data_IF_740802685057
#
_entry.id   IF_740802685057
#
_cell.length_a   1.000
_cell.length_b   1.000
_cell.length_c   1.000
_cell.angle_alpha   90.00
_cell.angle_beta   90.00
_cell.angle_gamma   90.00
#
_symmetry.space_group_name_H-M   'P 1'
#
loop_
_entity.id
_entity.type
_entity.pdbx_description
1 polymer ?
#
# COMPACT_ATOMS: atom_id res chain seq x y z
N UNK A 1 -20.58 14.49 13.72
CA UNK A 1 -19.34 14.17 12.63
C UNK A 1 -19.84 13.35 11.27
N UNK A 2 -19.01 13.53 10.60
CA UNK A 2 -19.11 13.68 9.01
C UNK A 2 -18.22 11.71 9.07
N UNK A 3 -18.85 11.81 7.48
CA UNK A 3 -18.21 10.10 7.61
C UNK A 3 -17.22 9.81 7.16
N UNK A 4 -16.11 10.76 7.36
CA UNK A 4 -15.02 11.11 6.74
C UNK A 4 -13.80 11.13 8.07
N UNK A 5 -14.50 11.76 8.95
CA UNK A 5 -14.30 11.75 10.49
C UNK A 5 -14.47 10.60 11.79
N UNK A 6 -14.92 9.53 10.41
CA UNK A 6 -15.31 8.30 11.74
C UNK A 6 -14.15 7.36 11.56
N UNK A 7 -13.31 6.84 12.52
CA UNK A 7 -12.39 6.17 12.79
C UNK A 7 -12.77 4.59 12.49
N UNK A 8 -14.29 4.33 12.39
CA UNK A 8 -14.45 3.21 12.61
C UNK A 8 -15.56 2.92 11.08
N UNK A 9 -14.75 3.41 10.01
CA UNK A 9 -15.28 3.64 8.83
C UNK A 9 -14.38 4.26 7.55
N UNK A 10 -13.49 3.51 7.52
CA UNK A 10 -12.12 3.61 6.81
C UNK A 10 -12.54 3.31 5.37
N UNK A 11 -13.68 2.89 4.75
CA UNK A 11 -14.22 2.90 3.53
C UNK A 11 -15.75 2.70 2.85
N UNK A 12 -15.89 2.83 1.73
CA UNK A 12 -17.35 2.43 2.19
C UNK A 12 -17.25 1.39 0.32
N UNK A 13 -17.68 0.58 0.04
CA UNK A 13 -17.93 -0.27 -1.20
C UNK A 13 -16.68 -0.61 -1.49
N UNK A 14 -15.23 -0.61 -0.91
CA UNK A 14 -14.02 -0.66 -1.63
C UNK A 14 -14.01 -2.18 -1.06
N UNK A 15 -12.96 -2.56 -2.25
CA UNK A 15 -12.80 -4.71 -2.12
C UNK A 15 -12.17 -4.53 -0.97
N UNK A 16 -11.49 -6.11 -0.75
CA UNK A 16 -11.00 -6.23 0.55
C UNK A 16 -9.63 -6.02 -0.44
N UNK A 17 -8.83 -5.97 0.34
CA UNK A 17 -7.06 -5.66 -0.36
C UNK A 17 -6.80 -7.50 -0.87
N UNK A 18 -5.70 -7.53 -2.13
CA UNK A 18 -5.16 -8.14 -2.73
C UNK A 18 -3.76 -8.35 -3.01
N UNK A 19 -3.27 -9.76 -3.13
CA UNK A 19 -1.81 -9.00 -4.30
C UNK A 19 -2.25 -8.41 -5.09
N UNK A 20 -1.05 -7.31 -5.29
CA UNK A 20 -1.14 -6.57 -6.59
C UNK A 20 -0.29 -7.69 -8.13
N UNK A 21 -1.05 -7.31 -8.89
CA UNK A 21 -0.64 -7.76 -9.91
C UNK A 21 -1.56 -7.29 -11.44
N UNK A 22 -1.21 -7.49 -12.49
CA UNK A 22 -1.47 -7.22 -13.51
C UNK A 22 -2.08 -7.84 -14.33
N UNK A 23 -2.82 -8.67 -14.81
CA UNK A 23 -3.36 -9.64 -15.69
C UNK A 23 -2.73 -9.48 -17.04
N UNK A 24 -2.08 -10.36 -17.93
CA UNK A 24 -2.28 -10.41 -19.27
C UNK A 24 -3.37 -10.78 -19.90
N UNK A 25 -3.24 -10.93 -21.45
CA UNK A 25 -4.31 -11.90 -21.86
C UNK A 25 -6.00 -11.08 -22.18
N UNK A 26 -6.50 -11.75 -21.45
CA UNK A 26 -8.19 -11.66 -21.09
C UNK A 26 -8.24 -10.21 -20.58
N UNK A 27 -7.66 -9.99 -19.90
CA UNK A 27 -8.24 -8.51 -18.62
C UNK A 27 -7.68 -7.75 -20.09
N UNK A 28 -8.31 -6.34 -19.95
CA UNK A 28 -8.00 -5.10 -20.00
C UNK A 28 -7.92 -4.04 -19.04
N UNK A 29 -6.49 -3.74 -19.45
CA UNK A 29 -6.33 -2.05 -18.65
C UNK A 29 -6.41 -1.55 -19.56
N UNK A 30 -7.27 -0.20 -18.83
CA UNK A 30 -7.54 1.64 -19.20
C UNK A 30 -6.59 2.24 -18.26
N UNK A 31 -5.46 2.69 -18.90
CA UNK A 31 -4.64 3.60 -18.15
C UNK A 31 -6.09 4.78 -18.06
N UNK A 32 -5.89 5.40 -16.69
CA UNK A 32 -6.47 6.73 -16.42
C UNK A 32 -5.49 8.05 -16.46
N UNK A 33 -4.11 7.73 -16.42
CA UNK A 33 -3.31 8.60 -16.45
C UNK A 33 -3.24 10.16 -17.71
N UNK A 34 -2.74 10.98 -17.01
CA UNK A 34 -2.84 12.41 -18.06
C UNK A 34 -3.77 12.62 -17.80
N UNK A 35 -4.36 13.67 -18.30
CA UNK A 35 -4.96 15.24 -18.62
C UNK A 35 -6.79 14.87 -17.74
N UNK A 36 -6.85 15.40 -16.68
CA UNK A 36 -8.43 15.40 -15.85
C UNK A 36 -8.84 16.14 -16.26
N UNK A 37 -10.14 16.85 -16.07
CA UNK A 37 -11.31 17.81 -15.80
C UNK A 37 -10.65 18.32 -14.39
N UNK A 38 -10.70 19.41 -14.06
CA UNK A 38 -10.26 19.69 -12.61
C UNK A 38 -11.25 20.55 -11.99
N UNK A 39 -11.69 20.53 -10.73
CA UNK A 39 -12.12 21.78 -10.59
C UNK A 39 -11.57 21.70 -8.43
N UNK A 40 -11.07 23.35 -7.94
CA UNK A 40 -10.80 23.03 -6.93
C UNK A 40 -11.55 23.72 -6.17
N UNK A 41 -11.93 23.67 -4.90
CA UNK A 41 -12.88 24.28 -3.86
C UNK A 41 -11.58 24.35 -2.55
N UNK A 42 -12.13 25.60 -1.84
CA UNK A 42 -11.29 25.48 -0.74
C UNK A 42 -11.91 24.91 0.56
N UNK A 43 -13.20 25.00 0.08
CA UNK A 43 -14.67 24.20 1.48
C UNK A 43 -15.27 23.08 0.06
N UNK A 44 -14.72 22.04 0.05
CA UNK A 44 -15.48 20.83 -0.41
C UNK A 44 -16.94 20.60 -0.20
N UNK A 45 -17.68 21.49 0.72
CA UNK A 45 -18.86 21.57 1.72
C UNK A 45 -19.93 22.20 0.14
N UNK A 46 -19.05 23.12 -0.33
CA UNK A 46 -19.66 24.17 -1.46
C UNK A 46 -19.24 23.68 -3.11
N UNK A 47 -18.37 21.95 -3.06
CA UNK A 47 -18.69 21.75 -4.04
C UNK A 47 -20.05 20.93 -4.70
N UNK A 48 -20.69 22.10 -5.48
CA UNK A 48 -22.25 21.71 -6.10
C UNK A 48 -21.59 21.66 -7.73
N UNK A 49 -22.94 22.64 -8.27
CA UNK A 49 -22.65 22.15 -9.93
C UNK A 49 -21.41 22.96 -10.01
N UNK A 50 -20.51 22.38 -11.11
CA UNK A 50 -19.15 23.14 -11.52
C UNK A 50 -19.60 23.24 -12.88
N UNK A 51 -19.28 24.78 -12.60
CA UNK A 51 -19.76 25.70 -13.75
C UNK A 51 -18.19 25.82 -14.52
N UNK A 52 -17.29 25.87 -13.98
CA UNK A 52 -16.09 25.68 -14.84
C UNK A 52 -14.62 25.13 -14.43
N UNK A 53 -14.44 24.27 -15.09
CA UNK A 53 -13.57 23.37 -15.35
C UNK A 53 -11.76 23.86 -15.78
N UNK A 54 -10.89 23.58 -15.04
CA UNK A 54 -9.64 23.49 -15.36
C UNK A 54 -8.89 22.16 -15.30
N UNK A 55 -7.47 21.89 -16.36
CA UNK A 55 -7.16 20.80 -16.65
C UNK A 55 -5.58 20.52 -15.37
N UNK A 56 -5.94 19.27 -15.01
CA UNK A 56 -4.76 18.74 -14.48
C UNK A 56 -4.38 17.51 -14.97
N UNK A 57 -3.02 17.18 -14.20
CA UNK A 57 -2.18 15.75 -14.68
C UNK A 57 -2.54 14.99 -13.77
N UNK A 58 -2.85 13.79 -13.67
CA UNK A 58 -2.82 12.49 -13.26
C UNK A 58 -1.89 11.31 -13.45
N UNK A 59 -1.15 10.80 -12.90
CA UNK A 59 -0.98 11.29 -11.40
C UNK A 59 -0.15 12.21 -10.99
N UNK A 60 -0.36 13.33 -10.10
CA UNK A 60 -0.17 14.93 -9.79
C UNK A 60 -0.07 14.95 -8.30
N UNK A 61 0.15 16.15 -7.17
CA UNK A 61 -0.19 16.44 -6.34
C UNK A 61 -0.34 18.18 -6.64
N UNK A 62 -1.79 18.27 -6.34
CA UNK A 62 -2.22 19.87 -7.27
C UNK A 62 -1.66 21.16 -6.37
N UNK A 63 -0.74 20.45 -4.79
CA UNK A 63 0.09 21.71 -4.85
C UNK A 63 1.26 22.30 -5.61
N UNK A 64 1.73 21.29 -6.00
CA UNK A 64 2.38 21.67 -7.12
C UNK A 64 2.03 21.97 -8.61
N UNK A 65 0.57 22.08 -8.45
CA UNK A 65 0.26 22.70 -9.79
C UNK A 65 -0.56 23.98 -9.90
N UNK A 66 -0.14 24.30 -8.39
CA UNK A 66 -0.09 25.86 -7.96
C UNK A 66 -1.52 25.85 -7.56
N UNK A 67 -2.27 24.74 -7.12
CA UNK A 67 -3.96 25.16 -5.90
C UNK A 67 -3.96 25.32 -4.80
N UNK A 68 -2.68 25.38 -3.99
CA UNK A 68 -2.13 25.50 -3.07
C UNK A 68 -0.98 25.22 -2.60
N UNK A 69 -0.07 26.05 -1.33
CA UNK A 69 1.28 25.68 -1.07
C UNK A 69 1.78 24.46 -0.07
N UNK A 70 2.47 23.62 -0.25
CA UNK A 70 2.58 22.46 0.17
C UNK A 70 2.64 22.82 1.41
N UNK A 71 2.34 22.10 2.53
CA UNK A 71 2.83 22.34 4.36
C UNK A 71 3.45 21.25 4.78
N UNK A 72 4.54 21.76 5.56
CA UNK A 72 5.31 20.93 5.93
C UNK A 72 5.33 21.46 7.66
N UNK A 73 5.49 20.30 8.02
CA UNK A 73 5.23 20.50 9.98
C UNK A 73 6.20 19.33 10.54
N UNK A 74 6.99 19.32 10.86
CA UNK A 74 7.71 18.41 11.34
C UNK A 74 7.28 17.00 12.57
N UNK A 75 6.99 18.11 14.03
CA UNK A 75 5.92 17.39 14.70
C UNK A 75 4.38 17.89 15.19
N UNK A 76 4.11 18.60 14.50
CA UNK A 76 3.02 19.49 14.77
C UNK A 76 1.83 18.94 13.65
N UNK A 77 0.45 18.36 13.58
CA UNK A 77 -0.47 18.56 12.73
C UNK A 77 -0.55 20.15 12.33
N UNK A 78 -1.17 20.27 10.86
CA UNK A 78 -1.16 21.61 10.33
C UNK A 78 -2.40 22.29 10.23
N UNK A 79 -3.38 21.49 11.29
CA UNK A 79 -4.22 21.78 11.95
C UNK A 79 -4.82 21.48 13.51
N UNK A 80 -5.71 21.83 14.08
CA UNK A 80 -5.59 21.64 15.50
C UNK A 80 -5.73 20.40 16.07
N UNK A 81 -5.03 19.89 17.03
CA UNK A 81 -5.29 18.54 17.04
C UNK A 81 -6.42 17.77 18.11
N UNK A 82 -7.77 17.98 17.61
CA UNK A 82 -8.81 17.16 18.11
C UNK A 82 -9.91 16.17 17.16
N UNK A 83 -8.57 14.97 17.19
CA UNK A 83 -9.17 14.09 17.08
C UNK A 83 -10.36 13.43 17.45
N UNK A 84 -11.46 12.79 16.36
CA UNK A 84 -11.30 12.22 15.06
C UNK A 84 -11.92 13.86 14.09
N UNK A 85 -12.36 14.87 14.74
CA UNK A 85 -12.40 15.95 13.95
C UNK A 85 -11.19 16.47 13.26
N UNK A 86 -11.53 17.19 11.90
CA UNK A 86 -10.55 17.59 11.14
C UNK A 86 -11.28 19.08 10.62
N UNK A 87 -10.60 19.87 9.65
CA UNK A 87 -11.23 21.47 9.81
C UNK A 87 -12.17 21.48 9.19
N UNK A 88 -13.29 22.29 9.67
CA UNK A 88 -14.74 22.76 9.14
C UNK A 88 -14.24 23.16 7.46
N UNK A 89 -13.31 24.31 7.33
CA UNK A 89 -12.99 24.19 5.93
C UNK A 89 -11.70 22.76 5.13
N UNK A 90 -12.35 22.34 4.60
CA UNK A 90 -11.54 21.30 4.26
C UNK A 90 -11.32 21.12 2.33
N UNK A 91 -9.98 21.50 2.03
CA UNK A 91 -10.38 21.67 0.49
C UNK A 91 -9.94 20.61 -0.15
N UNK A 92 -10.68 20.78 -1.55
CA UNK A 92 -11.40 19.62 -2.17
C UNK A 92 -11.48 19.27 -3.73
N UNK A 93 -10.30 18.56 -3.63
CA UNK A 93 -10.33 18.66 -5.66
C UNK A 93 -11.20 17.84 -6.14
N UNK A 94 -11.62 18.19 -7.62
CA UNK A 94 -12.55 17.34 -7.69
C UNK A 94 -12.53 17.02 -9.21
N UNK A 95 -12.23 15.73 -9.67
CA UNK A 95 -11.50 15.51 -10.72
C UNK A 95 -12.47 14.95 -11.08
N UNK A 96 -12.80 14.66 -13.37
CA UNK A 96 -13.20 14.26 -14.15
C UNK A 96 -12.71 13.77 -15.26
N UNK A 97 -12.79 12.51 -15.95
CA UNK A 97 -12.71 11.99 -17.02
C UNK A 97 -13.36 10.79 -17.56
N UNK A 98 -13.20 11.37 -18.69
CA UNK A 98 -14.35 10.11 -19.25
C UNK A 98 -13.34 8.51 -20.05
N UNK A 99 -13.47 7.55 -20.18
CA UNK A 99 -12.95 6.43 -20.57
C UNK A 99 -14.14 5.33 -21.31
N UNK A 100 -13.50 4.20 -22.02
CA UNK A 100 -14.35 3.75 -23.20
C UNK A 100 -14.17 2.39 -22.37
N UNK A 101 -15.12 1.58 -22.03
CA UNK A 101 -15.33 0.22 -22.02
C UNK A 101 -15.77 -0.72 -23.00
N UNK A 102 -15.20 -1.19 -24.17
CA UNK A 102 -15.28 -2.34 -25.51
C UNK A 102 -16.51 -3.33 -25.22
N UNK A 103 -16.19 -3.62 -23.79
CA UNK A 103 -17.38 -4.99 -23.35
C UNK A 103 -18.03 -4.94 -21.81
N UNK A 104 -19.06 -4.48 -21.58
CA UNK A 104 -19.85 -4.07 -20.70
C UNK A 104 -20.06 -4.73 -19.87
N UNK A 105 -19.96 -6.51 -20.61
CA UNK A 105 -20.39 -7.66 -20.22
C UNK A 105 -19.49 -7.95 -18.82
N UNK A 106 -18.08 -7.78 -18.90
CA UNK A 106 -16.93 -8.22 -17.99
C UNK A 106 -17.09 -7.51 -16.85
N UNK A 107 -16.39 -8.33 -16.31
CA UNK A 107 -16.31 -7.51 -14.38
C UNK A 107 -15.49 -6.56 -14.68
N UNK A 108 -15.58 -5.38 -13.77
CA UNK A 108 -14.90 -4.18 -14.53
C UNK A 108 -14.34 -3.60 -12.95
N UNK A 109 -13.41 -3.27 -12.62
CA UNK A 109 -12.59 -2.77 -11.35
C UNK A 109 -11.78 -1.48 -11.66
N UNK A 110 -11.89 -0.22 -10.24
CA UNK A 110 -11.15 0.98 -10.36
C UNK A 110 -10.61 0.92 -9.66
N UNK A 111 -9.48 1.46 -9.99
CA UNK A 111 -8.18 0.82 -9.35
C UNK A 111 -7.30 2.11 -8.81
N UNK A 112 -7.42 2.61 -7.72
CA UNK A 112 -6.09 3.76 -7.52
C UNK A 112 -4.99 2.96 -6.78
N UNK A 113 -3.94 3.62 -7.68
CA UNK A 113 -2.57 3.04 -5.84
C UNK A 113 -2.61 3.75 -5.36
N UNK A 114 -3.00 4.95 -4.97
CA UNK A 114 -2.54 6.69 -4.14
C UNK A 114 -3.15 7.47 -4.45
N UNK A 115 -4.04 7.87 -3.46
CA UNK A 115 -4.60 9.55 -3.68
C UNK A 115 -4.91 9.69 -2.05
N UNK A 116 -4.63 10.97 -1.63
CA UNK A 116 -4.45 11.76 -0.13
C UNK A 116 -5.81 12.71 -0.26
N UNK A 117 -6.25 12.84 0.66
CA UNK A 117 -6.16 11.68 1.63
C UNK A 117 -7.51 10.78 2.02
N UNK A 118 -8.54 11.46 1.61
CA UNK A 118 -9.92 10.50 0.90
C UNK A 118 -10.79 10.80 -0.39
N UNK A 119 -10.53 10.02 -0.59
CA UNK A 119 -11.42 9.60 -2.03
C UNK A 119 -13.12 9.46 -1.78
N UNK A 120 -14.08 9.80 -2.58
CA UNK A 120 -14.84 9.69 -3.01
C UNK A 120 -15.30 9.47 -4.81
N UNK A 121 -15.77 8.04 -5.06
CA UNK A 121 -15.51 7.91 -6.48
C UNK A 121 -17.38 7.84 -6.73
N UNK A 122 -17.47 8.29 -8.26
CA UNK A 122 -18.73 8.07 -9.02
C UNK A 122 -18.10 7.82 -10.02
N UNK A 123 -19.61 7.03 -10.72
CA UNK A 123 -18.99 6.44 -12.05
C UNK A 123 -20.65 6.89 -12.66
N UNK A 124 -20.74 7.65 -13.60
CA UNK A 124 -21.69 8.01 -14.55
C UNK A 124 -22.81 8.66 -13.94
N UNK A 125 -22.44 9.76 -13.02
CA UNK A 125 -22.95 10.58 -11.76
C UNK A 125 -23.56 9.78 -10.38
N UNK A 126 -23.52 7.77 -10.80
CA UNK A 126 -23.89 7.35 -9.65
C UNK A 126 -22.63 6.85 -8.70
N UNK A 127 -22.74 7.48 -7.10
CA UNK A 127 -22.15 6.97 -6.13
C UNK A 127 -21.75 5.65 -5.96
N UNK A 128 -20.34 5.42 -6.45
CA UNK A 128 -19.96 4.17 -6.02
C UNK A 128 -19.41 3.61 -4.49
N UNK A 129 -18.43 4.62 -4.17
CA UNK A 129 -17.96 4.04 -2.64
C UNK A 129 -16.90 5.49 -2.50
N UNK A 130 -16.38 4.86 -1.35
CA UNK A 130 -15.23 5.47 -0.68
C UNK A 130 -13.81 5.16 -0.41
N UNK A 131 -12.72 5.68 0.22
CA UNK A 131 -11.25 4.86 0.90
C UNK A 131 -10.56 6.24 1.45
N UNK A 132 -10.51 5.71 2.31
CA UNK A 132 -8.96 6.68 3.20
C UNK A 132 -7.58 6.14 2.97
N UNK A 133 -6.75 5.99 3.56
CA UNK A 133 -5.11 5.54 3.88
C UNK A 133 -4.69 6.22 2.56
N UNK A 134 -3.67 7.12 2.53
CA UNK A 134 -3.52 7.46 1.22
C UNK A 134 -2.35 6.83 0.17
N UNK A 135 -1.85 5.97 0.84
CA UNK A 135 -0.70 5.58 0.11
C UNK A 135 -0.64 3.89 -0.09
N UNK A 136 -1.72 3.39 -0.17
CA UNK A 136 -2.90 2.55 0.45
C UNK A 136 -3.76 2.38 -1.31
N UNK A 137 -3.40 0.95 -1.80
CA UNK A 137 -4.28 0.83 -3.20
C UNK A 137 -5.66 0.75 -2.79
N UNK A 138 -6.40 1.04 -3.54
CA UNK A 138 -8.36 0.91 -3.62
C UNK A 138 -8.51 0.28 -4.52
N UNK A 139 -9.23 -0.61 -4.66
CA UNK A 139 -10.88 -1.31 -5.74
C UNK A 139 -11.83 -0.62 -5.54
N UNK A 140 -12.46 -0.87 -6.50
CA UNK A 140 -14.21 -0.65 -6.20
C UNK A 140 -14.41 -1.62 -7.68
N UNK A 141 -15.31 -2.53 -7.63
CA UNK A 141 -15.86 -3.27 -8.21
C UNK A 141 -17.21 -1.96 -9.14
N UNK A 142 -16.91 -1.56 -9.99
CA UNK A 142 -17.93 -0.44 -11.33
C UNK A 142 -18.52 -1.64 -11.83
N UNK A 143 -18.48 -2.49 -12.33
CA UNK A 143 -19.55 -3.74 -13.09
C UNK A 143 -20.66 -2.87 -13.34
N UNK A 144 -21.79 -2.80 -12.38
CA UNK A 144 -22.97 -2.15 -12.38
C UNK A 144 -23.43 -1.02 -12.38
N UNK A 145 -22.21 -0.08 -12.63
CA UNK A 145 -22.35 1.26 -12.90
C UNK A 145 -21.92 1.72 -14.32
N UNK A 146 -20.70 0.26 -15.23
CA UNK A 146 -20.48 0.94 -16.56
C UNK A 146 -21.44 0.23 -17.22
N UNK A 147 -21.41 1.02 -18.65
CA UNK A 147 -22.01 0.39 -20.17
C UNK A 147 -20.83 0.15 -21.11
N UNK A 148 -21.30 -0.64 -22.06
CA UNK A 148 -20.19 -0.69 -23.21
C UNK A 148 -20.39 0.89 -24.10
N UNK A 149 -19.16 1.37 -24.44
CA UNK A 149 -18.62 2.78 -25.05
C UNK A 149 -18.01 3.51 -23.81
N UNK A 150 -18.84 5.00 -23.97
CA UNK A 150 -17.93 6.02 -23.20
C UNK A 150 -18.48 5.63 -21.85
N UNK A 151 -17.86 6.03 -20.47
CA UNK A 151 -18.08 6.16 -19.46
C UNK A 151 -17.29 7.27 -18.75
N UNK A 152 -17.73 8.04 -17.69
CA UNK A 152 -17.36 9.28 -16.97
C UNK A 152 -17.24 8.92 -15.18
N UNK A 153 -15.92 8.79 -15.10
CA UNK A 153 -15.39 8.44 -13.48
C UNK A 153 -15.37 10.21 -13.46
N UNK A 154 -15.97 10.73 -12.08
CA UNK A 154 -15.57 11.55 -11.05
C UNK A 154 -15.20 11.29 -9.72
N UNK A 155 -14.47 11.97 -9.41
CA UNK A 155 -13.41 11.49 -8.04
C UNK A 155 -13.76 12.72 -7.49
N UNK A 156 -14.10 12.72 -5.92
CA UNK A 156 -13.94 14.28 -4.86
C UNK A 156 -13.10 13.79 -3.95
N UNK A 157 -11.82 14.35 -3.61
CA UNK A 157 -10.35 14.22 -3.15
C UNK A 157 -10.54 15.00 -2.09
N UNK A 158 -10.49 15.10 -0.38
CA UNK A 158 -10.78 15.53 0.37
C UNK A 158 -9.30 15.63 0.82
N UNK A 159 -9.01 16.99 1.27
CA UNK A 159 -7.44 16.99 1.82
C UNK A 159 -7.49 16.37 3.38
N UNK A 160 -8.14 16.79 4.02
CA UNK A 160 -8.43 16.09 5.20
C UNK A 160 -9.35 14.78 5.72
N UNK A 161 -9.21 13.82 6.30
CA UNK A 161 -10.32 13.05 7.30
C UNK A 161 -9.80 13.02 8.48
N UNK A 162 -10.17 11.42 8.79
CA UNK A 162 -9.54 11.10 10.56
C UNK A 162 -8.54 10.22 10.25
N UNK A 163 -8.02 9.65 8.63
CA UNK A 163 -6.91 9.09 8.55
C UNK A 163 -5.71 9.93 8.40
N UNK A 164 -5.95 11.47 8.46
CA UNK A 164 -4.92 12.75 8.21
C UNK A 164 -4.09 12.08 10.07
N UNK A 165 -4.70 12.09 10.71
CA UNK A 165 -4.16 11.97 11.91
C UNK A 165 -3.26 10.81 12.42
N UNK A 166 -3.16 9.76 11.44
CA UNK A 166 -2.18 8.57 11.39
C UNK A 166 -1.23 8.85 9.71
N UNK A 167 -1.36 10.09 9.48
CA UNK A 167 -0.26 9.93 8.26
C UNK A 167 0.65 11.77 8.53
N UNK A 168 1.38 11.37 9.87
CA UNK A 168 1.93 12.54 10.32
C UNK A 168 3.08 12.58 10.33
N UNK A 169 3.60 11.54 8.84
CA UNK A 169 5.04 12.11 8.39
C UNK A 169 5.59 13.13 8.39
N UNK A 170 7.09 12.96 8.55
CA UNK A 170 8.37 14.32 8.66
C UNK A 170 8.46 14.10 7.65
N UNK A 171 7.58 15.16 6.26
CA UNK A 171 7.89 15.36 5.11
C UNK A 171 6.55 16.10 4.49
N UNK A 172 7.11 17.23 3.56
CA UNK A 172 5.98 17.48 2.66
C UNK A 172 4.12 16.78 2.90
N UNK A 173 3.23 17.65 2.89
CA UNK A 173 2.11 17.16 2.89
C UNK A 173 1.63 17.43 1.49
N UNK A 174 1.20 16.94 0.69
CA UNK A 174 0.71 16.82 -0.77
C UNK A 174 -0.53 16.14 -0.59
N UNK A 175 -1.36 16.35 -1.68
CA UNK A 175 -2.73 15.72 -2.19
C UNK A 175 -3.31 15.54 -3.42
N UNK A 176 -4.29 14.97 -3.57
CA UNK A 176 -4.47 14.35 -5.18
C UNK A 176 -4.60 12.80 -5.29
N UNK A 177 -4.85 12.48 -6.70
CA UNK A 177 -4.22 11.39 -7.12
C UNK A 177 -2.84 11.54 -7.31
N UNK A 178 -2.50 10.71 -6.51
CA UNK A 178 -0.46 11.06 -6.84
C UNK A 178 0.14 10.01 -7.60
N UNK A 179 -0.62 9.12 -7.56
CA UNK A 179 -0.01 7.49 -8.26
C UNK A 179 -1.11 7.07 -9.01
N UNK A 180 -0.57 6.28 -9.93
CA UNK A 180 -1.67 5.42 -11.16
C UNK A 180 -2.53 5.05 -11.12
N UNK A 181 -3.74 5.52 -11.50
CA UNK A 181 -5.01 5.31 -11.65
C UNK A 181 -5.72 4.94 -13.07
N UNK A 182 -6.54 3.42 -12.72
CA UNK A 182 -7.14 2.79 -13.96
C UNK A 182 -8.09 1.83 -13.63
N UNK A 183 -8.22 1.86 -14.84
CA UNK A 183 -9.86 0.21 -14.84
C UNK A 183 -9.09 -0.81 -15.20
N UNK A 184 -9.81 -2.06 -14.74
CA UNK A 184 -9.29 -3.59 -15.20
C UNK A 184 -10.74 -4.15 -15.57
N UNK A 185 -10.69 -4.55 -17.08
CA UNK A 185 -12.37 -5.16 -17.22
C UNK A 185 -11.74 -6.47 -17.50
N UNK A 186 -12.25 -7.31 -16.92
CA UNK A 186 -11.43 -9.16 -16.50
C UNK A 186 -12.91 -9.62 -16.49
N UNK A 187 -12.52 -11.25 -17.22
CA UNK A 187 -13.29 -12.41 -17.62
C UNK A 187 -13.95 -12.80 -16.32
N UNK A 188 -15.31 -13.08 -16.46
CA UNK A 188 -16.17 -14.09 -15.22
C UNK A 188 -15.04 -15.20 -15.13
N UNK A 189 -15.14 -15.51 -13.63
CA UNK A 189 -14.26 -16.63 -12.96
C UNK A 189 -12.77 -16.00 -13.30
N UNK A 190 -12.25 -14.68 -13.70
CA UNK A 190 -10.98 -14.67 -13.32
C UNK A 190 -10.31 -14.88 -11.56
N UNK A 191 -9.20 -15.17 -11.60
CA UNK A 191 -8.70 -15.04 -10.27
C UNK A 191 -8.37 -13.80 -9.28
N UNK A 192 -9.46 -13.39 -8.58
CA UNK A 192 -9.15 -12.27 -7.51
C UNK A 192 -7.76 -11.64 -6.58
N UNK A 193 -7.41 -13.02 -6.00
CA UNK A 193 -6.47 -12.91 -4.82
C UNK A 193 -5.63 -14.31 -5.23
N UNK A 194 -4.18 -14.17 -5.39
CA UNK A 194 -2.85 -15.06 -4.95
C UNK A 194 -2.30 -15.03 -3.83
N UNK A 195 -1.76 -16.19 -2.95
CA UNK A 195 -0.52 -15.86 -2.75
C UNK A 195 0.49 -16.81 -3.39
N UNK A 196 1.29 -16.92 -3.47
CA UNK A 196 2.37 -17.75 -3.87
C UNK A 196 3.82 -17.35 -2.77
N UNK A 197 4.13 -18.48 -2.21
CA UNK A 197 5.19 -18.50 -1.37
C UNK A 197 6.16 -19.35 -1.41
N UNK A 198 7.46 -19.35 -0.67
CA UNK A 198 8.28 -20.59 -0.73
C UNK A 198 8.34 -21.21 0.66
N UNK A 199 8.46 -22.91 1.00
CA UNK A 199 8.15 -23.95 2.00
C UNK A 199 9.49 -24.76 1.33
N UNK A 200 10.57 -24.67 2.51
CA UNK A 200 11.62 -25.86 1.94
C UNK A 200 12.24 -25.93 0.66
N UNK A 201 11.62 -26.87 -0.10
CA UNK A 201 12.18 -27.16 -1.59
C UNK A 201 10.58 -26.53 -2.31
N UNK A 202 9.75 -26.07 -1.41
CA UNK A 202 8.26 -26.11 -2.94
C UNK A 202 7.92 -24.50 -2.90
N UNK A 203 7.55 -24.71 -4.14
CA UNK A 203 6.76 -23.51 -4.16
C UNK A 203 5.12 -23.13 -4.21
N UNK A 204 4.59 -22.69 -3.48
CA UNK A 204 2.90 -23.01 -3.33
C UNK A 204 2.26 -22.38 -3.62
N UNK A 205 1.75 -22.07 -4.32
CA UNK A 205 0.57 -21.06 -5.18
C UNK A 205 -0.70 -21.64 -4.98
N UNK A 206 -1.33 -20.09 -4.14
CA UNK A 206 -2.93 -20.62 -4.24
C UNK A 206 -3.44 -19.38 -4.43
N UNK A 207 -4.97 -19.79 -4.76
CA UNK A 207 -5.73 -18.77 -4.90
C UNK A 207 -7.28 -18.88 -5.08
N UNK A 208 -8.20 -17.92 -5.26
CA UNK A 208 -9.69 -17.73 -5.18
C UNK A 208 -10.19 -18.50 -6.07
N UNK A 209 -9.47 -19.15 -7.14
CA UNK A 209 -10.16 -20.00 -8.25
C UNK A 209 -9.33 -20.60 -8.80
N UNK A 210 -9.96 -21.68 -9.09
CA UNK A 210 -9.06 -23.06 -9.87
C UNK A 210 -8.30 -22.50 -11.10
N UNK A 211 -6.94 -22.68 -11.25
CA UNK A 211 -6.35 -22.20 -12.54
C UNK A 211 -5.27 -23.38 -12.69
N UNK A 212 -4.38 -23.17 -14.01
CA UNK A 212 -3.36 -24.43 -14.23
C UNK A 212 -1.95 -23.20 -14.32
N UNK A 213 -0.97 -23.75 -13.59
CA UNK A 213 0.22 -23.24 -13.43
C UNK A 213 1.27 -23.51 -14.24
N UNK A 214 2.57 -22.70 -14.51
CA UNK A 214 3.90 -23.26 -15.05
C UNK A 214 4.89 -22.63 -14.01
N UNK A 215 5.81 -23.14 -13.56
CA UNK A 215 7.06 -22.46 -13.04
C UNK A 215 7.78 -23.05 -14.30
N UNK A 216 9.05 -21.65 -14.16
CA UNK A 216 10.12 -21.29 -14.82
C UNK A 216 11.33 -20.91 -14.31
N UNK A 217 12.46 -21.34 -14.54
CA UNK A 217 13.94 -21.14 -14.65
C UNK A 217 14.99 -20.70 -15.46
N UNK A 218 14.86 -18.97 -15.58
CA UNK A 218 14.99 -18.03 -16.61
C UNK A 218 13.90 -18.37 -17.53
N UNK A 219 13.95 -19.25 -18.81
CA UNK A 219 13.07 -19.32 -19.80
C UNK A 219 12.86 -20.60 -20.08
N UNK A 220 13.57 -21.53 -19.06
CA UNK A 220 13.15 -23.13 -18.91
C UNK A 220 11.95 -23.61 -18.33
N UNK A 221 10.94 -23.68 -19.09
CA UNK A 221 9.63 -24.77 -18.40
C UNK A 221 10.24 -25.76 -18.00
N UNK A 222 10.08 -25.81 -16.24
CA UNK A 222 10.48 -26.55 -15.55
C UNK A 222 9.30 -27.50 -15.48
N UNK A 223 8.24 -26.86 -15.25
CA UNK A 223 6.98 -27.92 -14.51
C UNK A 223 5.21 -27.35 -14.98
N UNK A 224 4.63 -28.23 -15.50
CA UNK A 224 3.41 -27.76 -14.97
C UNK A 224 2.03 -28.33 -14.76
N UNK A 225 1.42 -27.63 -13.61
CA UNK A 225 0.28 -28.18 -12.75
C UNK A 225 -0.84 -27.62 -12.61
N UNK A 226 -1.92 -28.70 -12.72
CA UNK A 226 -3.02 -27.77 -12.91
C UNK A 226 -3.62 -27.80 -10.94
N UNK A 227 -4.04 -26.58 -10.92
CA UNK A 227 -4.91 -26.87 -9.47
C UNK A 227 -5.71 -27.73 -8.81
N UNK A 228 -5.78 -27.85 -7.28
CA UNK A 228 -6.85 -28.64 -6.76
C UNK A 228 -6.99 -28.16 -5.69
N UNK A 229 -8.71 -27.52 -5.36
CA UNK A 229 -9.31 -26.49 -4.46
C UNK A 229 -8.37 -25.04 -4.71
N UNK A 230 -7.99 -24.74 -6.03
CA UNK A 230 -7.47 -23.45 -6.00
C UNK A 230 -5.79 -23.79 -5.47
N UNK A 231 -5.12 -24.46 -4.80
CA UNK A 231 -3.77 -24.93 -5.04
C UNK A 231 -2.89 -25.80 -5.52
N UNK A 232 -1.65 -25.48 -6.06
CA UNK A 232 -0.59 -26.25 -7.36
C UNK A 232 0.47 -26.10 -5.83
N UNK A 233 1.37 -27.24 -5.80
CA UNK A 233 2.61 -27.28 -5.34
C UNK A 233 3.93 -27.63 -6.23
N UNK A 234 4.83 -26.92 -6.29
CA UNK A 234 6.30 -26.89 -7.53
C UNK A 234 7.17 -27.90 -6.43
N UNK A 235 7.87 -28.89 -6.65
CA UNK A 235 9.33 -28.78 -5.69
C UNK A 235 9.94 -28.72 -6.73
N UNK A 236 11.02 -27.70 -6.37
CA UNK A 236 12.40 -27.52 -6.88
C UNK A 236 13.22 -28.49 -6.08
N UNK A 237 14.15 -29.70 -6.93
CA UNK A 237 15.35 -29.93 -5.59
C UNK A 237 16.81 -28.95 -6.29
N UNK A 238 17.35 -28.73 -4.56
CA UNK A 238 18.05 -27.81 -4.59
C UNK A 238 18.05 -26.52 -5.64
N UNK A 239 17.28 -25.72 -4.38
CA UNK A 239 16.38 -24.26 -5.51
C UNK A 239 18.04 -23.86 -5.36
N UNK A 240 17.90 -22.44 -6.40
CA UNK A 240 19.13 -21.41 -6.23
C UNK A 240 18.18 -20.42 -5.28
N UNK A 241 19.13 -19.95 -4.14
CA UNK A 241 18.63 -19.24 -2.85
C UNK A 241 18.37 -17.72 -3.59
N UNK A 242 17.81 -17.18 -2.72
CA UNK A 242 17.64 -15.25 -3.26
C UNK A 242 18.44 -15.11 -1.82
N UNK A 243 18.95 -13.80 -2.17
CA UNK A 243 20.10 -12.71 -1.50
C UNK A 243 19.87 -11.44 -1.71
N UNK A 244 19.89 -10.73 -1.57
CA UNK A 244 20.35 -8.99 -1.46
C UNK A 244 21.78 -9.31 -2.49
N UNK A 245 22.48 -10.11 -2.69
CA UNK A 245 23.77 -9.74 -3.14
C UNK A 245 23.55 -10.88 -4.58
N UNK A 246 22.49 -12.05 -4.67
CA UNK A 246 22.30 -12.85 -5.70
C UNK A 246 20.48 -13.22 -5.60
N UNK A 247 19.91 -11.96 -6.22
CA UNK A 247 18.44 -11.92 -5.77
C UNK A 247 17.73 -13.01 -7.39
N UNK A 248 18.33 -14.47 -6.66
CA UNK A 248 17.75 -15.90 -7.87
C UNK A 248 16.33 -15.77 -7.58
N UNK A 249 15.76 -15.40 -8.63
CA UNK A 249 13.85 -15.56 -9.09
C UNK A 249 13.82 -16.72 -10.14
N UNK A 250 12.91 -17.65 -9.56
CA UNK A 250 11.65 -18.14 -10.19
C UNK A 250 10.60 -17.86 -10.98
N UNK A 251 10.33 -17.93 -12.02
CA UNK A 251 9.17 -17.34 -12.34
C UNK A 251 7.94 -17.86 -12.43
N UNK A 252 6.75 -17.74 -11.82
CA UNK A 252 5.39 -18.99 -11.71
C UNK A 252 4.48 -18.14 -12.88
N UNK A 253 3.51 -18.38 -13.71
CA UNK A 253 2.77 -18.26 -14.39
C UNK A 253 1.09 -19.12 -13.93
N UNK A 254 0.26 -18.17 -13.78
CA UNK A 254 -0.88 -18.82 -12.98
C UNK A 254 -2.02 -18.50 -14.74
N UNK A 255 -2.81 -19.55 -15.00
CA UNK A 255 -3.81 -19.52 -15.93
C UNK A 255 -5.03 -19.74 -16.08
N UNK A 256 -6.00 -18.74 -15.85
CA UNK A 256 -7.32 -19.00 -15.67
C UNK A 256 -7.93 -17.77 -16.70
N UNK A 257 -9.66 -18.18 -16.82
CA UNK A 257 -10.73 -17.60 -17.59
C UNK A 257 -10.26 -16.93 -18.78
N UNK A 258 -8.68 -17.33 -19.24
CA UNK A 258 -8.26 -16.59 -20.35
C UNK A 258 -6.84 -15.57 -19.82
N UNK A 259 -6.83 -15.15 -18.77
CA UNK A 259 -6.09 -14.65 -18.36
C UNK A 259 -4.62 -15.33 -17.61
N UNK A 260 -3.17 -14.48 -17.94
CA UNK A 260 -1.99 -14.95 -17.24
C UNK A 260 -1.47 -14.16 -16.53
N UNK A 261 -1.35 -14.88 -14.78
CA UNK A 261 -0.84 -13.69 -13.89
C UNK A 261 0.55 -14.07 -14.01
N UNK A 262 1.58 -13.33 -14.30
CA UNK A 262 3.04 -13.86 -14.44
C UNK A 262 3.69 -13.11 -12.60
N UNK A 263 3.95 -13.63 -12.34
CA UNK A 263 4.81 -13.66 -10.97
C UNK A 263 6.48 -13.74 -10.91
N UNK A 264 7.10 -13.32 -10.21
CA UNK A 264 8.16 -14.10 -9.65
C UNK A 264 8.86 -14.11 -8.55
N UNK A 265 9.07 -14.95 -8.10
CA UNK A 265 9.30 -15.98 -6.78
C UNK A 265 10.80 -16.54 -6.33
N UNK A 266 11.14 -15.68 -5.31
CA UNK A 266 12.90 -16.53 -4.45
C UNK A 266 13.03 -17.36 -3.36
N UNK A 267 13.78 -18.26 -3.21
CA UNK A 267 13.58 -19.25 -2.22
C UNK A 267 14.83 -18.47 -1.62
N UNK A 268 14.27 -18.20 0.05
CA UNK A 268 14.96 -17.62 0.95
C UNK A 268 14.49 -18.70 2.54
N UNK A 269 15.30 -18.68 3.43
CA UNK A 269 14.73 -18.36 5.17
C UNK A 269 15.30 -17.19 5.65
N UNK A 270 14.34 -16.94 6.44
CA UNK A 270 14.37 -16.35 7.56
C UNK A 270 14.26 -16.53 9.12
N UNK A 271 15.47 -16.13 9.83
CA UNK A 271 15.68 -16.64 11.04
C UNK A 271 16.21 -15.87 11.74
N UNK A 272 16.31 -15.89 13.60
CA UNK A 272 16.95 -15.34 14.47
C UNK A 272 17.71 -16.36 14.92
N UNK A 273 18.65 -16.13 14.98
CA UNK A 273 19.97 -16.82 15.97
C UNK A 273 19.48 -16.95 17.40
N UNK A 274 19.96 -17.86 18.03
CA UNK A 274 20.29 -17.86 19.71
C UNK A 274 21.15 -16.59 20.00
N UNK A 275 21.87 -16.05 19.40
CA UNK A 275 22.57 -15.32 19.95
C UNK A 275 21.95 -13.74 19.08
N UNK A 276 20.68 -13.58 18.47
CA UNK A 276 19.92 -12.18 18.15
C UNK A 276 20.58 -11.62 16.65
N UNK A 277 20.81 -12.80 16.25
CA UNK A 277 21.84 -12.48 14.65
C UNK A 277 20.33 -12.74 14.13
N UNK A 278 20.13 -11.69 12.78
CA UNK A 278 19.39 -11.83 11.49
C UNK A 278 20.37 -12.98 10.84
N UNK A 279 19.41 -14.34 10.50
CA UNK A 279 19.98 -15.24 9.21
C UNK A 279 19.24 -15.42 8.45
N UNK A 280 19.86 -15.22 6.88
CA UNK A 280 19.15 -15.09 6.11
C UNK A 280 19.61 -16.58 5.08
N UNK A 281 19.27 -17.56 4.65
CA UNK A 281 19.74 -18.77 4.22
C UNK A 281 20.80 -19.49 5.47
N UNK A 282 20.30 -19.03 6.77
CA UNK A 282 20.99 -19.65 8.12
C UNK A 282 22.57 -18.81 7.72
N UNK A 283 22.77 -17.71 7.07
CA UNK A 283 23.78 -17.06 7.28
C UNK A 283 23.78 -15.84 7.80
N UNK A 284 24.70 -15.11 8.83
CA UNK A 284 24.38 -13.85 9.50
C UNK A 284 24.37 -12.66 8.29
N UNK A 285 23.28 -11.91 8.76
CA UNK A 285 23.83 -10.52 7.69
C UNK A 285 23.18 -9.39 8.09
N UNK A 286 24.12 -8.62 7.81
CA UNK A 286 23.79 -7.16 8.80
C UNK A 286 23.35 -6.25 7.36
N UNK A 287 22.26 -5.68 8.01
CA UNK A 287 21.42 -4.53 7.16
C UNK A 287 22.08 -3.45 7.48
N UNK A 288 23.12 -3.04 6.13
CA UNK A 288 23.50 -1.87 5.48
C UNK A 288 22.07 -0.68 4.87
N UNK A 289 21.30 -0.12 5.55
CA UNK A 289 20.02 0.15 4.96
C UNK A 289 20.20 1.66 4.74
N UNK A 290 19.31 2.16 4.46
CA UNK A 290 18.52 3.40 4.44
C UNK A 290 16.93 3.52 4.53
N UNK A 291 16.75 4.43 5.23
CA UNK A 291 14.96 5.13 5.14
C UNK A 291 14.49 5.78 3.71
N UNK A 292 13.65 5.11 2.83
CA UNK A 292 13.73 6.18 1.62
C UNK A 292 11.85 6.44 1.73
N UNK A 293 12.22 7.76 0.86
CA UNK A 293 10.86 8.57 0.81
C UNK A 293 10.27 8.65 -0.51
N UNK A 294 9.26 7.88 -1.11
CA UNK A 294 8.55 8.32 -1.77
C UNK A 294 8.84 9.88 -2.45
N UNK A 295 9.46 10.26 -2.89
CA UNK A 295 9.56 11.82 -3.17
C UNK A 295 10.65 11.74 -3.78
N UNK A 296 10.21 12.99 -4.91
CA UNK A 296 10.76 13.77 -5.59
C UNK A 296 11.04 15.52 -5.96
N UNK A 297 11.88 16.20 -5.80
CA UNK A 297 12.16 17.17 -5.62
C UNK A 297 11.00 17.92 -6.53
N UNK A 298 10.50 18.08 -7.77
CA UNK A 298 9.71 18.66 -8.74
C UNK A 298 8.67 18.18 -8.55
N UNK A 299 8.16 16.65 -8.25
CA UNK A 299 7.12 15.74 -8.41
C UNK A 299 6.38 15.56 -7.15
N UNK A 300 6.74 15.85 -6.24
CA UNK A 300 6.42 15.13 -4.71
C UNK A 300 6.51 14.27 -4.70
N UNK A 301 5.27 13.16 -4.59
CA UNK A 301 4.71 12.00 -3.77
C UNK A 301 4.94 11.38 -5.57
N UNK A 302 4.43 12.10 -6.95
CA UNK A 302 4.44 11.29 -7.85
C UNK A 302 6.22 11.01 -8.14
N UNK A 303 6.09 9.23 -8.28
CA UNK A 303 7.55 8.69 -8.58
C UNK A 303 7.09 8.26 -10.15
N UNK A 304 7.87 7.94 -10.76
CA UNK A 304 7.86 7.51 -11.93
C UNK A 304 8.78 5.95 -11.93
N UNK A 305 8.69 5.46 -12.77
CA UNK A 305 9.48 3.71 -12.22
C UNK A 305 10.85 4.16 -12.42
N UNK A 306 11.20 5.61 -13.62
CA UNK A 306 12.66 5.47 -13.49
C UNK A 306 13.41 6.19 -12.41
N UNK A 307 12.86 7.20 -11.69
CA UNK A 307 12.96 7.83 -10.40
C UNK A 307 13.54 6.09 -9.39
N UNK A 308 12.40 5.42 -9.38
CA UNK A 308 12.72 3.96 -8.18
C UNK A 308 14.00 3.32 -8.88
N UNK A 309 14.27 2.88 -10.14
CA UNK A 309 15.29 2.54 -10.52
C UNK A 309 16.69 3.51 -10.29
N UNK A 310 16.58 4.38 -10.81
CA UNK A 310 17.63 5.55 -10.42
C UNK A 310 18.08 5.83 -8.88
N UNK A 311 17.16 5.60 -8.03
CA UNK A 311 17.57 5.68 -6.78
C UNK A 311 17.92 4.17 -5.72
N UNK A 312 17.68 3.14 -6.64
CA UNK A 312 18.04 1.70 -6.28
C UNK A 312 19.44 1.23 -7.13
N UNK A 313 19.73 1.86 -7.81
CA UNK A 313 20.91 1.66 -8.69
C UNK A 313 21.71 2.38 -8.00
N UNK A 314 21.76 3.69 -7.26
CA UNK A 314 22.41 4.50 -6.56
C UNK A 314 22.97 3.44 -5.35
N UNK A 315 21.96 3.52 -4.59
CA UNK A 315 22.18 2.60 -3.60
C UNK A 315 22.61 1.27 -3.66
N UNK A 316 22.52 0.60 -4.65
CA UNK A 316 23.67 -0.55 -4.92
C UNK A 316 25.39 -0.49 -4.92
N UNK A 317 25.32 1.27 -5.85
CA UNK A 317 26.71 1.50 -5.89
C UNK A 317 27.46 2.12 -4.93
N UNK A 318 26.25 2.39 -3.60
CA UNK A 318 27.06 2.51 -2.06
C UNK A 318 26.91 1.49 -1.26
N UNK A 319 27.10 0.41 -2.00
CA UNK A 319 26.19 -1.13 -1.28
C UNK A 319 25.86 -1.21 -0.17
N UNK A 320 24.63 -0.40 -0.24
CA UNK A 320 23.20 -0.24 0.83
C UNK A 320 22.42 -1.80 0.02
N UNK A 321 22.11 -2.56 1.52
CA UNK A 321 21.46 -3.86 0.38
C UNK A 321 20.09 -3.72 1.70
N UNK A 322 19.22 -3.15 2.15
CA UNK A 322 18.59 -2.81 3.05
C UNK A 322 17.98 -1.56 2.45
N UNK A 323 16.18 -1.73 2.63
CA UNK A 323 15.76 -0.29 2.42
C UNK A 323 14.30 -0.63 3.33
N UNK A 324 14.33 0.26 4.20
CA UNK A 324 12.63 0.81 4.81
C UNK A 324 12.24 1.81 4.12
N UNK A 325 10.69 1.22 3.84
CA UNK A 325 10.13 1.97 3.23
C UNK A 325 9.91 3.10 4.19
N UNK A 326 9.84 4.27 4.02
CA UNK A 326 9.74 5.22 5.24
C UNK A 326 8.89 6.25 4.80
N UNK A 327 7.95 6.37 5.56
CA UNK A 327 7.12 5.64 6.44
C UNK A 327 5.57 5.28 6.23
N UNK A 328 5.90 4.50 5.07
CA UNK A 328 4.37 4.01 4.46
C UNK A 328 4.91 2.98 2.95
N UNK A 329 4.05 2.21 2.92
CA UNK A 329 3.78 1.27 1.77
C UNK A 329 4.39 2.17 0.42
N UNK A 330 5.13 1.71 -0.63
CA UNK A 330 5.84 2.46 -1.96
C UNK A 330 4.91 2.05 -2.90
N UNK A 331 4.70 2.87 -4.25
CA UNK A 331 3.91 2.17 -4.87
C UNK A 331 4.41 0.46 -5.62
N UNK A 332 3.22 -0.43 -6.01
CA UNK A 332 3.73 -1.92 -5.75
C UNK A 332 5.07 -1.86 -6.74
N UNK A 333 5.02 -1.23 -7.79
CA UNK A 333 6.48 -1.76 -8.45
C UNK A 333 7.55 -1.84 -8.00
N UNK A 334 7.83 -0.50 -6.98
CA UNK A 334 8.77 -0.60 -6.29
C UNK A 334 9.65 -2.29 -6.06
N UNK A 335 8.54 -2.56 -4.95
CA UNK A 335 8.85 -4.28 -4.51
C UNK A 335 9.62 -4.99 -5.71
N UNK A 336 8.64 -4.92 -6.77
CA UNK A 336 9.33 -6.09 -7.88
C UNK A 336 10.66 -5.34 -8.27
N UNK A 337 10.99 -4.30 -8.29
CA UNK A 337 12.64 -3.75 -8.91
C UNK A 337 13.10 -4.72 -7.39
N UNK A 338 13.37 -4.15 -5.86
CA UNK A 338 13.74 -4.61 -4.46
C UNK A 338 13.95 -6.44 -5.15
N UNK A 339 13.04 -6.99 -5.59
CA UNK A 339 13.31 -8.60 -5.71
C UNK A 339 14.49 -8.59 -6.75
N UNK A 340 14.20 -7.73 -8.06
CA UNK A 340 15.25 -8.32 -9.46
C UNK A 340 16.28 -7.69 -8.50
N UNK A 341 16.43 -6.20 -7.85
CA UNK A 341 18.06 -6.15 -7.98
C UNK A 341 18.63 -6.10 -6.56
N UNK A 342 17.67 -6.77 -5.69
CA UNK A 342 18.09 -7.66 -4.58
C UNK A 342 18.66 -6.72 -3.20
N UNK A 343 17.26 -6.34 -3.19
CA UNK A 343 17.13 -5.55 -1.51
C UNK A 343 16.69 -6.40 -0.16
N UNK A 344 17.15 -6.07 0.99
CA UNK A 344 15.80 -6.48 1.96
C UNK A 344 15.36 -5.55 1.82
N UNK A 345 13.97 -5.55 2.75
CA UNK A 345 12.73 -4.79 2.71
C UNK A 345 11.85 -4.76 4.31
N UNK A 346 12.31 -3.68 4.63
CA UNK A 346 11.65 -3.33 6.15
C UNK A 346 10.25 -2.58 5.25
N UNK A 347 8.86 -3.38 4.98
CA UNK A 347 7.66 -2.76 4.88
C UNK A 347 7.46 -2.17 5.52
N UNK A 348 7.51 -1.04 5.64
CA UNK A 348 6.66 -0.33 6.97
C UNK A 348 4.76 -0.26 6.26
N UNK A 349 4.14 0.27 7.15
CA UNK A 349 2.39 0.59 7.61
C UNK A 349 2.55 2.38 7.41
N UNK A 350 1.33 2.57 6.66
CA UNK A 350 1.38 3.74 6.33
C UNK A 350 0.78 4.19 7.91
N UNK A 351 1.87 4.68 9.39
CA UNK A 351 0.93 5.04 10.50
C UNK A 351 1.87 5.79 10.83
N UNK A 352 1.76 6.95 11.25
CA UNK A 352 2.59 8.03 11.94
C UNK A 352 1.88 8.72 12.60
N UNK A 353 1.98 9.07 13.91
CA UNK A 353 1.45 10.02 14.61
C UNK A 353 1.51 11.02 15.66
N UNK A 354 3.15 10.91 14.88
CA UNK A 354 3.60 11.84 15.88
C UNK A 354 3.44 13.03 16.76
N UNK A 355 2.70 14.21 16.23
CA UNK A 355 2.17 15.60 16.37
C UNK A 355 1.56 15.16 17.42
N UNK A 356 0.57 14.02 17.96
CA UNK A 356 0.32 13.62 19.27
C UNK A 356 1.56 13.96 20.91
N UNK A 357 2.51 14.13 20.51
CA UNK A 357 3.78 14.37 21.27
C UNK A 357 3.75 16.07 21.72
N UNK A 358 2.78 16.82 20.91
CA UNK A 358 2.37 18.10 21.47
C UNK A 358 1.14 18.73 22.09
N UNK A 359 0.24 17.63 21.43
CA UNK A 359 -1.08 17.79 22.37
C UNK A 359 -1.03 18.55 23.51
N UNK A 360 -0.46 18.20 24.51
CA UNK A 360 -0.22 18.44 26.00
C UNK A 360 1.47 19.23 25.98
N UNK A 361 1.53 20.45 25.32
CA UNK A 361 2.37 21.32 25.63
C UNK A 361 2.82 21.33 26.84
N UNK A 362 2.20 21.29 28.47
CA UNK A 362 2.64 21.60 29.82
C UNK A 362 3.28 20.22 30.25
N UNK A 363 3.56 19.02 29.44
CA UNK A 363 4.14 18.26 29.69
C UNK A 363 5.53 17.99 29.21
N UNK A 364 5.90 18.83 28.30
CA UNK A 364 6.61 18.68 27.27
C UNK A 364 6.85 17.55 26.04
N UNK A 365 7.94 17.20 25.69
CA UNK A 365 7.51 16.29 24.47
C UNK A 365 8.03 14.53 25.23
N UNK A 366 7.08 14.00 25.14
CA UNK A 366 7.04 12.35 25.57
C UNK A 366 5.52 11.65 24.76
N UNK A 367 5.96 10.33 24.71
CA UNK A 367 5.23 9.66 24.36
C UNK A 367 4.62 9.27 24.96
N UNK A 368 3.61 9.62 25.65
CA UNK A 368 2.61 9.62 26.98
C UNK A 368 1.58 9.61 26.79
N UNK A 369 1.28 7.48 26.74
CA UNK A 369 -0.16 6.99 26.51
C UNK A 369 -0.92 6.95 27.75
N UNK A 370 -0.29 7.52 28.85
CA UNK A 370 -1.21 6.83 30.41
C UNK A 370 -2.73 8.19 30.11
N UNK A 371 -2.40 9.36 29.31
CA UNK A 371 -3.18 10.22 28.97
C UNK A 371 -4.89 10.22 27.99
N UNK A 372 -4.84 8.46 27.18
CA UNK A 372 -5.86 8.01 27.31
C UNK A 372 -6.39 8.34 25.83
N UNK A 373 -5.90 9.53 24.96
CA UNK A 373 -6.07 9.61 24.11
C UNK A 373 -5.34 9.68 22.45
N UNK A 374 -4.33 9.17 22.68
CA UNK A 374 -3.83 8.52 21.80
C UNK A 374 -4.13 7.23 20.61
N UNK A 375 -3.99 7.49 19.46
CA UNK A 375 -4.66 6.66 18.35
C UNK A 375 -4.21 5.14 18.57
N UNK A 376 -3.30 5.06 19.42
CA UNK A 376 -2.69 3.76 18.92
C UNK A 376 -3.44 2.87 20.81
N UNK A 377 -3.84 4.01 21.49
CA UNK A 377 -4.73 3.26 22.93
C UNK A 377 -6.07 3.12 22.83
N UNK A 378 -6.33 3.81 21.50
CA UNK A 378 -7.47 4.35 22.06
C UNK A 378 -8.71 2.91 20.87
N UNK A 379 -9.61 2.47 21.52
CA UNK A 379 -10.67 1.64 21.04
C UNK A 379 -10.77 2.29 19.20
N UNK A 380 -11.66 3.40 19.35
CA UNK A 380 -12.44 3.76 18.32
C UNK A 380 -11.18 3.54 17.08
N UNK A 381 -10.20 3.57 16.93
CA UNK A 381 -8.87 3.69 16.09
C UNK A 381 -8.63 2.45 15.55
N UNK A 382 -9.18 1.19 16.15
CA UNK A 382 -8.27 -0.20 15.66
C UNK A 382 -8.45 -0.67 14.68
N UNK A 383 -9.97 -0.26 14.02
CA UNK A 383 -10.39 -0.47 12.65
C UNK A 383 -9.05 -0.05 11.69
N UNK A 384 -8.68 1.01 11.87
CA UNK A 384 -8.10 1.51 11.24
C UNK A 384 -5.99 1.29 11.15
N UNK A 385 -6.19 1.03 12.22
CA UNK A 385 -4.44 0.59 12.56
C UNK A 385 -4.51 -1.09 11.66
N UNK A 386 -5.61 -1.84 11.47
CA UNK A 386 -6.13 -3.08 10.93
C UNK A 386 -6.50 -2.76 9.30
N UNK A 387 -6.47 -1.88 9.58
CA UNK A 387 -7.22 -1.82 7.81
C UNK A 387 -5.66 -1.49 7.13
N UNK A 388 -4.87 -0.08 7.56
CA UNK A 388 -3.83 -0.22 6.79
C UNK A 388 -2.32 -1.20 7.01
N UNK A 389 -2.50 -2.03 7.85
CA UNK A 389 -1.38 -3.08 7.88
C UNK A 389 -1.81 -4.45 7.32
N UNK A 390 -3.79 -4.52 7.36
CA UNK A 390 -4.14 -6.13 6.25
C UNK A 390 -3.62 -5.36 5.00
N UNK A 391 -4.21 -4.19 4.16
CA UNK A 391 -3.84 -3.61 2.84
C UNK A 391 -2.80 -3.64 2.47
N UNK A 392 -1.36 -3.14 3.13
CA UNK A 392 -0.22 -3.22 3.20
C UNK A 392 0.42 -4.86 2.74
N UNK A 393 -0.04 -5.81 3.94
CA UNK A 393 0.40 -7.36 3.99
C UNK A 393 -0.34 -7.96 2.48
N UNK A 394 -1.63 -7.73 2.44
CA UNK A 394 -2.24 -8.52 1.17
C UNK A 394 -1.77 -7.83 0.02
N UNK A 395 -1.70 -6.76 -0.13
CA UNK A 395 -0.66 -6.13 -1.60
C UNK A 395 0.40 -6.59 -1.70
N UNK A 396 1.06 -6.95 -0.74
CA UNK A 396 2.75 -7.18 -0.96
C UNK A 396 3.06 -8.46 -0.17
N UNK A 397 2.21 -9.31 -0.07
CA UNK A 397 2.80 -10.89 1.19
C UNK A 397 3.48 -11.09 -0.13
N UNK A 398 3.57 -11.20 -1.26
CA UNK A 398 4.37 -12.40 -2.22
C UNK A 398 6.15 -12.16 -2.54
N UNK A 399 6.19 -10.63 -2.17
CA UNK A 399 7.49 -10.26 -2.38
C UNK A 399 8.88 -11.23 -1.97
N UNK A 400 9.47 -11.58 -2.35
CA UNK A 400 11.00 -11.92 -1.76
C UNK A 400 11.76 -11.37 -0.99
N UNK A 401 11.60 -9.93 -1.78
CA UNK A 401 12.58 -8.81 -0.51
C UNK A 401 11.85 -8.93 0.59
N UNK A 402 10.55 -8.76 0.93
CA UNK A 402 10.14 -8.12 2.41
C UNK A 402 10.50 -9.07 3.16
N UNK A 403 11.47 -8.67 4.16
CA UNK A 403 11.91 -9.68 5.36
C UNK A 403 11.25 -9.11 6.84
N UNK A 404 10.84 -8.50 6.24
CA UNK A 404 10.43 -7.64 7.90
C UNK A 404 9.16 -6.79 7.52
N UNK A 405 7.83 -7.22 8.14
CA UNK A 405 6.38 -5.97 8.28
C UNK A 405 6.71 -4.80 9.15
N UNK A 406 6.51 -3.74 9.14
CA UNK A 406 6.56 -2.78 10.58
C UNK A 406 5.07 -2.22 10.06
N UNK A 407 4.80 -1.67 12.01
CA UNK A 407 3.51 -1.35 12.30
C UNK A 407 3.17 0.18 11.92
N UNK A 408 4.57 0.54 11.50
CA UNK A 408 4.52 2.15 11.21
C UNK A 408 5.77 3.15 12.25
N UNK A 409 5.81 4.23 12.24
CA UNK A 409 6.44 5.40 12.83
C UNK A 409 6.00 5.51 13.99
N UNK A 410 7.09 6.30 15.06
CA UNK A 410 6.46 7.66 15.76
C UNK A 410 5.28 7.48 16.25
N UNK A 411 4.54 6.70 16.50
CA UNK A 411 3.05 6.34 16.61
C UNK A 411 2.77 5.96 18.27
N UNK A 412 3.76 5.87 19.14
CA UNK A 412 3.82 5.23 20.49
C UNK A 412 3.06 4.10 20.40
N UNK A 413 3.93 2.96 21.63
CA UNK A 413 2.91 1.66 21.53
C UNK A 413 1.91 1.17 22.34
N UNK A 414 0.92 0.69 22.07
CA UNK A 414 -0.43 0.33 21.95
C UNK A 414 -1.12 -0.59 22.21
N UNK A 415 -2.69 -0.70 22.32
CA UNK A 415 -3.14 -2.06 22.08
C UNK A 415 -3.50 -1.85 20.46
N UNK A 416 -3.54 -1.17 19.69
CA UNK A 416 -3.88 -1.23 18.63
C UNK A 416 -2.40 -1.78 17.49
N UNK A 417 -1.07 -1.05 17.52
CA UNK A 417 -0.06 -1.87 17.53
C UNK A 417 -0.19 -3.11 17.73
N UNK A 418 -0.23 -3.55 19.22
CA UNK A 418 -0.53 -5.27 19.28
C UNK A 418 -1.15 -5.84 18.64
N UNK A 419 -2.02 -5.29 18.17
CA UNK A 419 -3.66 -5.75 17.44
C UNK A 419 -3.10 -6.01 16.16
N UNK A 420 -2.34 -5.04 15.37
CA UNK A 420 -1.71 -5.35 13.93
C UNK A 420 -0.83 -6.65 14.31
N UNK A 421 0.06 -6.39 15.36
CA UNK A 421 1.37 -7.45 15.31
C UNK A 421 0.95 -8.80 15.33
N UNK A 422 -0.47 -9.08 16.20
CA UNK A 422 -1.08 -10.29 16.40
C UNK A 422 -1.78 -10.61 14.72
N UNK A 423 -2.36 -9.77 14.21
CA UNK A 423 -2.63 -9.75 13.23
C UNK A 423 -1.75 -10.76 11.96
N UNK A 424 -0.52 -9.86 11.87
CA UNK A 424 0.73 -10.32 11.20
C UNK A 424 1.46 -11.59 11.36
N UNK A 425 1.53 -11.92 12.62
CA UNK A 425 1.37 -13.38 13.00
C UNK A 425 1.16 -14.74 13.05
N UNK A 426 -0.49 -14.20 12.74
CA UNK A 426 -1.66 -14.82 12.55
C UNK A 426 -1.85 -14.99 11.04
N UNK A 427 -1.02 -14.44 9.79
CA UNK A 427 -1.01 -14.43 8.84
C UNK A 427 0.45 -15.15 8.04
N UNK A 428 1.62 -14.68 8.78
CA UNK A 428 2.99 -15.24 8.18
C UNK A 428 4.21 -15.24 9.62
N UNK A 429 4.16 -16.31 9.49
CA UNK A 429 5.20 -17.32 10.00
C UNK A 429 6.68 -16.77 9.91
N UNK A 430 6.81 -16.49 9.13
CA UNK A 430 8.37 -16.68 8.41
C UNK A 430 8.53 -15.26 8.63
N UNK A 431 8.32 -14.24 8.38
CA UNK A 431 8.62 -12.80 8.33
C UNK A 431 8.91 -12.46 9.44
N UNK A 432 9.53 -11.26 10.00
CA UNK A 432 9.89 -10.67 11.21
C UNK A 432 8.42 -9.53 11.32
N UNK A 433 8.19 -9.02 12.62
CA UNK A 433 7.12 -8.13 12.90
C UNK A 433 7.87 -6.87 13.39
N UNK A 434 7.87 -5.43 12.86
CA UNK A 434 8.62 -4.57 14.09
C UNK A 434 7.45 -3.54 14.19
N UNK A 435 7.80 -3.06 15.35
CA UNK A 435 7.67 -2.06 15.83
C UNK A 435 8.84 -0.99 16.53
N UNK A 436 8.69 -0.09 16.54
CA UNK A 436 9.74 1.17 16.80
C UNK A 436 9.32 1.51 17.81
N UNK A 437 8.10 2.00 18.65
CA UNK A 437 7.76 2.61 19.22
C UNK A 437 7.74 1.28 20.88
N UNK A 438 7.61 -0.14 20.56
CA UNK A 438 7.30 -0.91 21.46
C UNK A 438 9.04 -1.09 22.28
N UNK A 439 9.98 -0.50 21.91
CA UNK A 439 11.61 -0.24 22.65
C UNK A 439 11.31 0.63 23.45
N UNK A 440 10.92 1.91 23.14
CA UNK A 440 10.74 3.12 23.64
C UNK A 440 9.54 3.41 24.93
N UNK A 441 8.40 2.65 24.57
CA UNK A 441 7.86 2.34 25.83
C UNK A 441 8.17 1.65 27.13
N UNK A 442 8.27 2.23 28.08
CA UNK A 442 9.03 1.75 29.42
C UNK A 442 8.31 0.91 29.87
N UNK A 443 7.63 0.23 29.15
CA UNK A 443 6.39 -1.03 29.08
C UNK A 443 7.15 -2.03 29.92
N UNK A 444 5.86 -2.42 31.34
CA UNK A 444 6.63 -3.05 32.50
C UNK A 444 6.46 -4.54 31.75
N UNK A 445 5.92 -4.38 30.88
CA UNK A 445 5.13 -5.66 29.94
C UNK A 445 6.33 -5.44 28.77
N UNK A 446 7.18 -6.18 29.02
CA UNK A 446 8.30 -6.62 27.25
C UNK A 446 7.56 -7.79 26.03
N UNK A 447 6.56 -6.67 24.88
CA UNK A 447 6.37 -7.78 24.38
C UNK A 447 7.40 -8.82 24.33
N UNK A 448 6.76 -9.79 24.14
CA UNK A 448 7.44 -11.48 24.01
C UNK A 448 7.34 -11.72 22.54
N UNK A 449 7.89 -10.32 21.89
CA UNK A 449 7.73 -10.92 20.59
C UNK A 449 9.04 -11.59 19.55
N UNK A 450 10.39 -11.41 20.87
CA UNK A 450 11.74 -12.47 20.00
C UNK A 450 11.66 -13.62 20.56
N UNK A 451 10.28 -14.27 20.47
CA UNK A 451 10.36 -15.55 20.45
C UNK A 451 9.84 -16.88 19.14
#
# INVERSE_FOLDING_TARGET
MRIYENPKSTSENRLNARSWYIPEGSCKQIMLNGEWRFAFFENGDRAGNIEEWETIEVPSCWQLKGYENPNYTNINYPFPCDPPYVPDINPTGVYERSFQIEDGSLKTYFVFEGVSSEAELYINGKYVGRTQGSRLTAEFDITEFVSSGTNTARVYVRKWCCGSYLEDQDAFRYNGIFRDVYVLSRPHGHIFDIDIKTEENDIICTADAEFSAELYDGDALLERRDSVGGKAVFTVNEPSLWTAETPYLYTVKLYAAGEIITRKIGFRTIKISSDYELLINGTPVKLKGVNHHDTDPYKGWTMSEEDYVRDLKLMKELNINTVRTSHYPPAPKFLDYCDEMGFYVILECDIETHGFVRRYADIGYKFDTENGDWPCVEEMWKKEFLDRIERTYERDKIHTSVIMWSTGNESAYGVNQAAQIDWLKSRDKVRLAHCEDASRAGSQEKPTYFQ
#
